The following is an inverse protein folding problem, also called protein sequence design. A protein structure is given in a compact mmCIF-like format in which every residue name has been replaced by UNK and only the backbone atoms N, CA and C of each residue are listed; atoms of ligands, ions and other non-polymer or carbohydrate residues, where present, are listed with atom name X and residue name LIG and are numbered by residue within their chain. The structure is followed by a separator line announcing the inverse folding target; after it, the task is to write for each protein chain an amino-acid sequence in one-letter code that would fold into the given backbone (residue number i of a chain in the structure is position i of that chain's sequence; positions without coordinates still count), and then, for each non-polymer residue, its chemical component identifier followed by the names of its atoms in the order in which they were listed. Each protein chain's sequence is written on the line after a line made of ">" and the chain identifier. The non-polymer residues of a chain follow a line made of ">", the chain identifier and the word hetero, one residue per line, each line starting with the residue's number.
data_IF_126154512313
#
_entry.id   IF_126154512313
#
_cell.length_a   1.000
_cell.length_b   1.000
_cell.length_c   1.000
_cell.angle_alpha   90.00
_cell.angle_beta   90.00
_cell.angle_gamma   90.00
#
_symmetry.space_group_name_H-M   'P 1'
#
loop_
_entity.id
_entity.type
_entity.pdbx_description
1 polymer ?
#
# COMPACT_ATOMS: atom_id res chain seq x y z
N UNK A 1 0.25 17.09 1.63
CA UNK A 1 1.07 16.29 2.69
C UNK A 1 0.17 15.27 3.44
N UNK A 2 0.34 14.24 3.73
CA UNK A 2 0.39 13.54 4.58
C UNK A 2 1.38 13.41 5.88
N UNK A 3 1.36 13.65 6.66
CA UNK A 3 2.61 13.48 7.52
C UNK A 3 2.09 12.93 9.55
N UNK A 4 2.80 12.52 10.27
CA UNK A 4 2.54 12.31 11.89
C UNK A 4 1.52 13.43 12.63
N UNK A 5 1.32 14.58 12.13
CA UNK A 5 0.19 15.40 12.63
C UNK A 5 -1.38 15.37 11.97
N UNK A 6 -1.50 15.12 10.87
CA UNK A 6 -2.55 14.40 9.89
C UNK A 6 -3.10 13.09 10.55
N UNK A 7 -1.80 12.51 11.10
CA UNK A 7 -2.57 10.97 11.33
C UNK A 7 -2.70 11.19 12.99
N UNK A 8 -2.48 12.25 13.97
CA UNK A 8 -3.16 12.42 15.02
C UNK A 8 -4.52 12.68 15.41
N UNK A 9 -5.56 13.05 14.37
CA UNK A 9 -6.68 13.15 14.35
C UNK A 9 -7.41 11.97 13.46
N UNK A 10 -6.38 10.94 12.88
CA UNK A 10 -7.29 10.03 12.11
C UNK A 10 -7.76 9.03 13.04
N UNK A 11 -8.80 8.15 12.37
CA UNK A 11 -9.11 6.90 13.15
C UNK A 11 -8.32 5.91 13.07
N UNK A 12 -7.98 5.08 14.33
CA UNK A 12 -7.11 4.26 14.66
C UNK A 12 -6.42 2.93 14.24
N UNK A 13 -7.57 2.68 13.15
CA UNK A 13 -7.75 1.49 12.23
C UNK A 13 -7.56 2.15 10.87
N UNK A 14 -7.19 3.38 10.60
CA UNK A 14 -7.11 4.00 8.85
C UNK A 14 -5.54 3.16 8.32
N UNK A 15 -5.92 2.86 6.99
CA UNK A 15 -4.69 2.31 6.19
C UNK A 15 -4.79 3.50 5.20
N UNK A 16 -3.31 3.55 4.87
CA UNK A 16 -3.01 4.32 3.83
C UNK A 16 -2.60 3.44 2.78
N UNK A 17 -2.78 4.15 1.21
CA UNK A 17 -2.75 3.45 0.15
C UNK A 17 -1.58 4.46 -0.54
N UNK A 18 -0.80 3.98 -1.62
CA UNK A 18 -0.07 4.68 -2.18
C UNK A 18 0.56 3.76 -3.57
N UNK A 19 -0.03 3.92 -4.90
CA UNK A 19 0.48 3.35 -5.88
C UNK A 19 2.41 3.69 -6.20
N UNK A 20 2.77 4.50 -5.74
CA UNK A 20 4.36 5.13 -6.08
C UNK A 20 4.44 4.94 -7.40
N UNK A 21 5.67 5.70 -7.35
CA UNK A 21 7.05 6.14 -6.46
C UNK A 21 5.62 7.84 -5.82
N UNK A 22 6.30 7.80 -4.60
CA UNK A 22 5.95 8.97 -4.11
C UNK A 22 7.01 10.03 -4.03
N UNK A 23 6.50 11.87 -4.06
CA UNK A 23 7.39 12.40 -3.90
C UNK A 23 7.20 13.67 -3.20
N UNK A 24 5.85 13.95 -2.32
CA UNK A 24 6.22 14.94 -1.34
C UNK A 24 4.98 14.87 -0.50
N UNK A 25 4.18 13.89 -1.36
CA UNK A 25 2.34 13.68 -0.84
C UNK A 25 2.46 12.75 0.26
N UNK A 26 3.18 11.92 0.37
CA UNK A 26 3.24 11.62 1.87
C UNK A 26 4.85 11.48 2.56
N UNK A 27 5.04 12.42 3.53
CA UNK A 27 6.13 12.44 4.71
C UNK A 27 7.07 11.08 4.80
N UNK A 28 8.57 10.78 4.56
CA UNK A 28 8.97 9.54 4.71
C UNK A 28 8.58 8.92 6.24
N UNK A 29 8.93 9.61 7.19
CA UNK A 29 8.13 9.60 8.71
C UNK A 29 7.19 8.99 9.18
N UNK A 30 5.63 8.66 7.85
CA UNK A 30 4.62 7.74 7.78
C UNK A 30 4.89 6.23 7.78
N UNK A 31 6.23 5.85 6.99
CA UNK A 31 6.57 4.46 6.66
C UNK A 31 6.50 3.82 8.18
N UNK A 32 7.24 4.03 8.97
CA UNK A 32 7.31 3.79 10.06
C UNK A 32 5.88 3.62 11.29
N UNK A 33 4.92 3.73 10.78
CA UNK A 33 3.40 4.06 11.42
C UNK A 33 2.92 2.55 10.50
N UNK A 34 1.79 2.03 11.99
CA UNK A 34 0.74 1.04 11.18
C UNK A 34 0.26 1.30 10.00
N UNK A 35 -0.39 2.17 9.88
CA UNK A 35 -0.78 2.92 8.78
C UNK A 35 -0.11 2.81 7.23
N UNK A 36 0.39 2.68 7.35
CA UNK A 36 1.32 2.71 6.24
C UNK A 36 1.45 1.47 5.61
N UNK A 37 0.48 0.76 4.47
CA UNK A 37 0.35 -0.40 4.03
C UNK A 37 0.91 -0.35 2.64
N UNK A 38 0.86 1.15 1.66
CA UNK A 38 1.71 1.01 0.33
C UNK A 38 3.03 -0.47 0.50
N UNK A 39 3.72 -0.58 1.03
CA UNK A 39 4.63 -1.25 0.80
C UNK A 39 4.13 -3.11 0.78
N UNK A 40 3.10 -3.37 1.51
CA UNK A 40 1.95 -4.34 1.82
C UNK A 40 1.36 -4.29 0.08
N UNK A 41 0.73 -3.33 -0.32
CA UNK A 41 0.06 -3.29 -1.37
C UNK A 41 0.67 -3.52 -2.37
N UNK A 42 2.01 -3.16 -2.64
CA UNK A 42 2.92 -3.77 -3.83
C UNK A 42 3.34 -5.50 -4.04
N UNK A 43 3.65 -5.60 -2.62
CA UNK A 43 3.92 -6.79 -2.49
C UNK A 43 2.92 -7.69 -3.01
N UNK A 44 1.37 -7.42 -2.41
CA UNK A 44 -0.06 -7.39 -3.10
C UNK A 44 -0.22 -7.57 -4.45
N UNK A 45 0.50 -6.92 -5.25
CA UNK A 45 0.63 -6.22 -6.60
C UNK A 45 1.49 -7.45 -7.45
N UNK A 46 2.20 -8.45 -6.78
CA UNK A 46 3.12 -9.55 -7.27
C UNK A 46 2.19 -10.37 -7.18
N UNK A 47 1.71 -11.09 -5.88
CA UNK A 47 0.80 -11.78 -6.05
C UNK A 47 -0.60 -11.86 -6.88
N UNK A 48 -1.10 -10.52 -6.40
CA UNK A 48 -2.20 -10.16 -7.94
C UNK A 48 -2.16 -10.81 -9.43
N UNK A 49 -0.62 -10.18 -9.95
CA UNK A 49 -0.21 -10.33 -10.99
C UNK A 49 -0.12 -11.95 -11.72
N UNK A 50 0.59 -12.60 -10.02
CA UNK A 50 0.86 -14.40 -10.65
C UNK A 50 -0.46 -14.77 -10.73
N UNK A 51 -1.70 -14.59 -9.78
CA UNK A 51 -2.58 -15.35 -9.66
C UNK A 51 -3.41 -15.09 -11.13
N UNK A 52 -3.77 -14.00 -11.37
CA UNK A 52 -4.28 -13.09 -13.02
C UNK A 52 -3.37 -14.14 -14.18
N UNK A 53 -2.19 -14.09 -14.01
CA UNK A 53 -1.43 -15.12 -15.03
C UNK A 53 -1.75 -16.36 -15.18
N UNK A 54 -1.90 -16.99 -13.88
CA UNK A 54 -2.22 -18.61 -13.68
C UNK A 54 -3.90 -18.86 -14.38
N UNK A 55 -4.34 -18.25 -14.28
CA UNK A 55 -5.81 -18.07 -14.36
C UNK A 55 -5.83 -17.90 -16.02
N UNK A 56 -5.25 -16.84 -16.42
CA UNK A 56 -5.33 -16.65 -18.18
C UNK A 56 -4.63 -17.77 -18.83
N UNK A 57 -3.37 -17.73 -18.27
CA UNK A 57 -2.98 -19.47 -19.32
C UNK A 57 -3.04 -20.74 -18.73
N UNK A 58 -4.51 -20.70 -18.23
CA UNK A 58 -5.41 -21.96 -17.58
C UNK A 58 -4.29 -23.36 -16.46
N UNK A 59 -3.15 -22.51 -15.98
CA UNK A 59 -2.45 -22.85 -15.03
C UNK A 59 -2.96 -23.34 -13.54
N UNK A 60 -4.26 -22.30 -13.36
CA UNK A 60 -5.23 -23.11 -11.97
C UNK A 60 -6.66 -23.18 -12.82
N UNK A 61 -7.19 -23.44 -11.91
CA UNK A 61 -9.01 -23.57 -12.67
C UNK A 61 -9.78 -22.86 -11.89
#
# INVERSE_FOLDING_TARGET
>A
KIDLKTLKSSKKDLIILHPLPRVDEIAAEVDSTPQARYFQQVWNGIVVRMALLALVLGAVK
#
